data_IF_999670283369
#
_entry.id   IF_999670283369
#
_cell.length_a   1.000
_cell.length_b   1.000
_cell.length_c   1.000
_cell.angle_alpha   90.00
_cell.angle_beta   90.00
_cell.angle_gamma   90.00
#
_symmetry.space_group_name_H-M   'P 1'
#
loop_
_entity.id
_entity.type
_entity.pdbx_description
1 polymer ?
#
# COMPACT_ATOMS: atom_id res chain seq x y z
N UNK A 1 -3.99 1.11 -10.19
CA UNK A 1 -4.18 -0.17 -9.17
C UNK A 1 -4.56 -1.26 -10.05
N UNK A 2 -4.64 -2.04 -10.02
CA UNK A 2 -4.45 -3.52 -11.04
C UNK A 2 -6.06 -3.91 -10.08
N UNK A 3 -7.14 -3.81 -10.84
CA UNK A 3 -8.67 -4.58 -10.64
C UNK A 3 -8.64 -5.80 -11.38
N UNK A 4 -8.99 -6.68 -9.81
CA UNK A 4 -9.02 -8.42 -10.98
C UNK A 4 -10.29 -8.96 -10.16
N UNK A 5 -11.37 -9.67 -10.70
CA UNK A 5 -12.37 -10.50 -10.13
C UNK A 5 -11.89 -11.88 -10.34
N UNK A 6 -12.41 -12.68 -8.93
CA UNK A 6 -12.23 -14.17 -8.73
C UNK A 6 -13.75 -14.57 -8.58
N UNK A 7 -14.22 -15.07 -9.26
CA UNK A 7 -15.97 -15.76 -8.72
C UNK A 7 -16.89 -14.58 -8.53
N UNK A 8 -17.17 -14.29 -7.56
CA UNK A 8 -17.78 -12.88 -7.42
C UNK A 8 -17.12 -11.62 -6.67
N UNK A 9 -16.29 -11.84 -6.24
CA UNK A 9 -15.35 -11.52 -5.38
C UNK A 9 -14.51 -10.18 -6.33
N UNK A 10 -14.60 -8.85 -5.75
CA UNK A 10 -13.17 -7.65 -6.34
C UNK A 10 -11.87 -7.87 -6.01
N UNK A 11 -10.61 -8.07 -6.46
CA UNK A 11 -9.21 -7.81 -5.58
C UNK A 11 -9.07 -6.34 -6.50
N UNK A 12 -8.14 -5.46 -5.34
CA UNK A 12 -7.61 -4.39 -5.82
C UNK A 12 -6.55 -4.82 -4.45
N UNK A 13 -5.77 -4.83 -5.92
CA UNK A 13 -3.90 -4.70 -5.61
C UNK A 13 -3.60 -6.34 -4.79
N UNK A 14 -4.47 -6.88 -5.31
CA UNK A 14 -4.46 -8.45 -4.67
C UNK A 14 -5.05 -8.68 -3.26
N UNK A 15 -5.73 -7.38 -2.97
CA UNK A 15 -6.46 -7.34 -1.67
C UNK A 15 -8.11 -7.62 -1.73
N UNK A 16 -8.54 -8.60 -1.12
CA UNK A 16 -10.38 -8.35 -1.23
C UNK A 16 -10.95 -6.78 -0.84
N UNK A 17 -11.52 -6.82 -2.02
CA UNK A 17 -12.44 -5.33 -2.13
C UNK A 17 -13.82 -4.84 -2.22
N UNK A 18 -14.24 -5.90 -2.57
CA UNK A 18 -16.15 -6.09 -3.02
C UNK A 18 -16.72 -7.64 -3.11
N UNK A 19 -17.66 -7.87 -2.62
CA UNK A 19 -18.84 -8.75 -2.82
C UNK A 19 -19.72 -8.68 -3.91
N UNK A 20 -19.53 -8.91 -5.35
CA UNK A 20 -20.58 -8.58 -6.39
C UNK A 20 -21.70 -9.03 -5.95
N UNK A 21 -22.64 -8.38 -6.50
CA UNK A 21 -24.14 -8.95 -6.20
C UNK A 21 -24.39 -9.17 -7.91
N UNK A 22 -25.17 -10.56 -8.22
CA UNK A 22 -25.79 -11.11 -9.45
C UNK A 22 -25.76 -10.50 -10.41
N UNK A 23 -26.44 -9.33 -10.32
CA UNK A 23 -26.47 -8.00 -11.79
C UNK A 23 -25.17 -7.52 -12.12
N UNK A 24 -24.21 -7.86 -10.97
CA UNK A 24 -23.02 -6.95 -11.35
C UNK A 24 -21.89 -8.20 -12.18
N UNK A 25 -22.49 -9.50 -11.90
CA UNK A 25 -21.34 -10.50 -12.65
C UNK A 25 -21.34 -10.43 -13.95
N UNK A 26 -22.03 -9.84 -14.95
CA UNK A 26 -21.90 -10.17 -15.91
C UNK A 26 -21.36 -8.57 -16.16
N UNK A 27 -21.14 -7.64 -16.01
CA UNK A 27 -20.30 -6.42 -16.05
C UNK A 27 -19.08 -6.83 -15.62
N UNK A 28 -18.62 -7.83 -14.72
CA UNK A 28 -17.36 -8.28 -14.08
C UNK A 28 -16.75 -8.94 -15.53
N UNK A 29 -17.24 -9.70 -15.28
CA UNK A 29 -17.29 -10.86 -16.79
C UNK A 29 -16.48 -10.19 -17.91
N UNK A 30 -17.50 -9.15 -18.56
CA UNK A 30 -16.93 -8.27 -19.23
C UNK A 30 -15.83 -7.73 -19.39
N UNK A 31 -15.27 -7.07 -18.32
CA UNK A 31 -14.32 -6.37 -17.50
C UNK A 31 -13.13 -7.38 -17.86
N UNK A 32 -13.21 -8.44 -17.30
CA UNK A 32 -12.02 -9.21 -16.84
C UNK A 32 -11.43 -9.51 -18.60
N UNK A 33 -12.43 -10.26 -19.37
CA UNK A 33 -12.20 -10.05 -21.02
C UNK A 33 -11.76 -8.97 -21.55
N UNK A 34 -12.27 -7.88 -21.06
CA UNK A 34 -11.40 -6.23 -21.90
C UNK A 34 -10.06 -6.29 -20.91
N UNK A 35 -9.81 -6.52 -20.21
CA UNK A 35 -9.02 -6.21 -19.26
C UNK A 35 -7.28 -6.92 -20.04
N UNK A 36 -8.07 -8.27 -20.02
CA UNK A 36 -7.08 -9.26 -20.56
C UNK A 36 -6.49 -8.70 -22.26
N UNK A 37 -6.98 -8.43 -23.01
CA UNK A 37 -7.18 -7.98 -24.08
C UNK A 37 -6.21 -6.68 -24.28
N UNK A 38 -6.82 -6.19 -23.11
CA UNK A 38 -5.71 -4.71 -23.04
C UNK A 38 -4.42 -5.08 -22.42
N UNK A 39 -4.23 -6.08 -21.63
CA UNK A 39 -3.11 -6.64 -21.46
C UNK A 39 -2.10 -7.09 -22.13
N UNK A 40 -2.56 -8.06 -23.48
CA UNK A 40 -1.86 -8.40 -24.15
C UNK A 40 -0.46 -7.71 -24.83
N UNK A 41 -0.77 -6.28 -25.22
CA UNK A 41 -0.50 -5.03 -25.69
C UNK A 41 0.20 -4.07 -24.83
N UNK A 42 0.43 -4.40 -23.93
CA UNK A 42 0.97 -3.74 -22.54
C UNK A 42 0.92 -4.42 -20.94
N UNK A 43 1.97 -4.45 -20.61
CA UNK A 43 1.97 -5.08 -18.81
C UNK A 43 0.91 -4.08 -18.21
N UNK A 44 1.31 -3.03 -18.25
CA UNK A 44 0.22 -2.32 -17.62
C UNK A 44 -1.28 -1.17 -18.61
N UNK A 45 -2.03 -1.96 -18.58
CA UNK A 45 -3.30 -1.79 -19.40
C UNK A 45 -3.76 -0.13 -18.85
N UNK A 46 -4.23 0.59 -19.83
CA UNK A 46 -4.41 1.79 -19.43
C UNK A 46 -6.11 2.19 -18.81
N UNK A 47 -6.64 2.85 -18.33
CA UNK A 47 -7.92 2.92 -17.81
C UNK A 47 -9.14 3.06 -19.29
N UNK A 48 -8.74 3.91 -20.21
CA UNK A 48 -9.12 4.46 -21.12
C UNK A 48 -9.26 3.12 -21.95
N UNK A 49 -8.37 1.87 -22.17
CA UNK A 49 -8.64 0.35 -23.15
C UNK A 49 -9.59 -0.04 -21.38
N UNK A 50 -9.05 -0.43 -20.58
CA UNK A 50 -9.73 -1.30 -19.26
C UNK A 50 -11.26 -0.90 -19.10
N UNK A 51 -11.41 0.23 -19.25
CA UNK A 51 -12.50 1.50 -18.61
C UNK A 51 -13.10 -0.01 -17.54
N UNK A 52 -12.74 0.44 -16.38
CA UNK A 52 -12.56 -0.06 -15.00
C UNK A 52 -14.44 0.66 -14.64
N UNK A 53 -15.13 -0.82 -14.45
CA UNK A 53 -16.37 -0.77 -13.69
C UNK A 53 -16.38 0.21 -12.24
N UNK A 54 -17.29 0.51 -11.45
CA UNK A 54 -17.43 1.62 -10.41
C UNK A 54 -17.20 0.58 -9.20
N UNK A 55 -17.12 -0.78 -9.29
CA UNK A 55 -16.93 -1.67 -8.19
C UNK A 55 -14.92 -1.14 -7.99
N UNK A 56 -14.62 -0.94 -8.70
CA UNK A 56 -13.10 -1.17 -9.21
C UNK A 56 -12.51 0.28 -8.62
N UNK A 57 -13.58 1.05 -8.58
CA UNK A 57 -12.70 2.57 -8.15
C UNK A 57 -13.50 3.42 -6.83
N UNK A 58 -14.04 3.21 -6.67
CA UNK A 58 -15.17 4.31 -5.44
C UNK A 58 -14.44 5.07 -4.77
N UNK A 59 -13.20 4.53 -3.82
CA UNK A 59 -12.61 4.52 -2.55
C UNK A 59 -10.91 4.64 -2.24
N UNK A 60 -10.70 3.46 -3.24
CA UNK A 60 -9.31 3.12 -2.90
C UNK A 60 -7.99 3.43 -4.12
N UNK A 61 -8.00 4.90 -3.97
CA UNK A 61 -6.69 5.48 -4.73
C UNK A 61 -5.23 5.44 -4.13
N UNK A 62 -5.20 5.12 -2.47
CA UNK A 62 -4.31 5.26 -2.34
C UNK A 62 -3.96 3.84 -1.29
N UNK A 63 -2.86 2.75 -1.43
CA UNK A 63 -2.44 1.72 -0.82
C UNK A 63 -1.27 2.10 -0.30
N UNK A 64 -1.31 1.90 1.44
CA UNK A 64 -0.01 1.83 2.57
C UNK A 64 0.03 0.55 2.97
N UNK A 65 1.19 -0.17 2.74
CA UNK A 65 2.09 -1.22 2.80
C UNK A 65 2.66 -0.58 3.99
N UNK A 66 2.00 -1.60 5.31
CA UNK A 66 3.18 -1.76 6.43
C UNK A 66 3.94 -3.25 7.12
N UNK A 67 4.75 -3.21 7.65
CA UNK A 67 4.77 -4.46 7.94
C UNK A 67 4.08 -5.28 8.17
N UNK A 68 2.75 -6.41 8.13
CA UNK A 68 2.22 -7.46 8.71
C UNK A 68 0.11 -6.75 8.40
N UNK A 69 0.35 -5.38 7.60
CA UNK A 69 -0.91 -4.36 8.07
C UNK A 69 -0.70 -3.84 6.25
N UNK A 70 -1.74 -3.78 5.58
CA UNK A 70 -2.37 -2.70 4.75
C UNK A 70 -3.23 -1.88 4.67
N UNK A 71 -3.35 -0.70 3.84
CA UNK A 71 -4.43 -0.05 4.50
C UNK A 71 -4.97 0.57 2.80
N UNK A 72 -6.18 0.29 2.27
CA UNK A 72 -6.00 0.33 0.56
C UNK A 72 -7.46 1.41 1.03
N UNK A 73 -7.97 2.73 0.50
CA UNK A 73 -8.40 3.64 0.91
C UNK A 73 -9.19 3.38 2.51
N UNK A 74 -10.33 3.27 2.47
CA UNK A 74 -10.36 3.21 3.90
C UNK A 74 -10.59 1.72 4.87
N UNK A 75 -9.88 1.05 4.24
CA UNK A 75 -10.02 -0.46 4.71
C UNK A 75 -8.89 -0.95 5.27
N UNK A 76 -8.61 -1.71 6.50
CA UNK A 76 -7.47 -2.08 7.16
C UNK A 76 -7.64 -3.83 6.87
N UNK A 77 -6.63 -3.93 6.63
CA UNK A 77 -5.48 -5.58 6.21
C UNK A 77 -4.87 -6.42 7.18
N UNK A 78 -4.76 -7.50 7.48
CA UNK A 78 -4.05 -8.12 8.55
C UNK A 78 -3.18 -9.49 7.46
N UNK A 79 -2.40 -9.40 7.00
CA UNK A 79 -1.73 -10.34 6.69
C UNK A 79 -2.25 -11.07 4.87
N UNK A 80 -3.13 -9.78 4.51
CA UNK A 80 -3.81 -9.70 2.91
C UNK A 80 -5.13 -9.99 3.25
N UNK A 81 -5.82 -9.85 4.47
CA UNK A 81 -7.22 -10.15 4.82
C UNK A 81 -7.83 -8.58 5.30
N UNK A 82 -9.24 -8.55 4.55
CA UNK A 82 -10.12 -7.54 4.97
C UNK A 82 -10.11 -7.76 6.98
N UNK A 83 -10.22 -6.57 7.57
CA UNK A 83 -10.25 -6.96 9.39
C UNK A 83 -11.37 -5.83 9.65
N UNK A 84 -11.20 -4.67 8.86
CA UNK A 84 -12.39 -3.49 9.53
C UNK A 84 -12.31 -2.42 8.45
N UNK A 85 -13.26 -1.47 8.19
CA UNK A 85 -12.95 -0.34 8.30
C UNK A 85 -12.23 0.74 9.13
N UNK A 86 -11.37 2.10 8.56
CA UNK A 86 -10.75 2.60 9.43
C UNK A 86 -11.56 3.56 10.21
N UNK A 87 -11.75 3.85 11.87
CA UNK A 87 -12.17 5.20 11.97
C UNK A 87 -11.64 6.22 11.75
N UNK A 88 -12.41 7.17 12.34
CA UNK A 88 -11.94 8.58 12.23
C UNK A 88 -10.66 8.92 13.14
N UNK A 89 -10.19 7.91 13.75
CA UNK A 89 -8.85 8.10 14.85
C UNK A 89 -7.84 7.16 13.83
N UNK A 90 -7.98 6.38 13.70
CA UNK A 90 -7.28 5.57 12.58
C UNK A 90 -6.83 6.30 11.56
N UNK A 91 -7.88 7.62 11.15
CA UNK A 91 -7.44 8.02 9.54
C UNK A 91 -6.35 9.13 10.07
N UNK A 92 -6.50 9.46 11.46
CA UNK A 92 -5.73 10.73 11.66
C UNK A 92 -4.40 10.15 12.17
N UNK A 93 -4.79 9.21 12.63
CA UNK A 93 -2.98 8.53 13.01
C UNK A 93 -2.21 8.03 12.11
N UNK A 94 -3.13 7.50 10.63
CA UNK A 94 -2.19 7.66 8.95
C UNK A 94 -1.81 9.13 8.72
N UNK A 95 -2.85 9.50 8.99
CA UNK A 95 -1.98 11.17 8.65
C UNK A 95 -0.84 11.65 9.18
N UNK A 96 -0.59 11.42 10.48
CA UNK A 96 0.24 11.72 11.56
C UNK A 96 1.51 11.07 11.11
N UNK A 97 1.53 9.97 10.96
CA UNK A 97 2.39 8.99 10.46
C UNK A 97 2.86 9.35 8.69
N UNK A 98 1.68 9.74 7.65
CA UNK A 98 2.34 10.34 6.58
C UNK A 98 3.64 11.84 6.68
N UNK A 99 2.89 12.37 7.84
CA UNK A 99 3.75 13.70 7.95
C UNK A 99 5.01 13.31 8.21
N UNK A 100 5.16 12.62 9.89
CA UNK A 100 6.61 12.29 10.50
C UNK A 100 6.68 11.56 9.22
N UNK A 101 6.37 10.58 8.57
CA UNK A 101 7.59 9.47 8.28
C UNK A 101 8.00 10.55 6.28
N UNK A 102 7.36 11.93 6.41
CA UNK A 102 7.81 13.11 4.88
C UNK A 102 9.08 13.46 5.86
N UNK A 103 8.98 13.62 6.99
CA UNK A 103 9.74 14.53 7.75
C UNK A 103 11.09 14.19 7.78
N UNK A 104 10.95 12.15 7.96
CA UNK A 104 12.25 11.55 8.51
C UNK A 104 12.92 11.08 7.23
N UNK A 105 11.91 11.04 5.99
CA UNK A 105 12.87 11.35 4.85
C UNK A 105 13.78 12.06 4.48
N UNK A 106 13.37 13.51 4.50
CA UNK A 106 13.85 14.54 4.34
C UNK A 106 15.25 14.50 5.19
N UNK A 107 15.01 14.26 6.72
CA UNK A 107 16.11 14.47 7.87
C UNK A 107 16.85 13.20 7.55
N UNK A 108 16.81 12.11 6.91
CA UNK A 108 17.24 10.88 6.70
C UNK A 108 18.67 11.02 5.15
N UNK A 109 17.72 11.95 4.20
CA UNK A 109 18.57 11.70 3.04
C UNK A 109 19.83 13.55 3.62
N UNK A 110 19.42 14.68 4.38
CA UNK A 110 20.74 14.68 4.70
C UNK A 110 21.59 14.05 5.66
N UNK A 111 20.93 13.49 6.13
CA UNK A 111 21.73 12.87 7.04
C UNK A 111 22.87 11.73 6.48
N UNK A 112 22.38 11.16 5.05
CA UNK A 112 22.99 10.44 4.62
C UNK A 112 23.89 11.29 3.31
N UNK A 113 23.53 12.37 2.82
CA UNK A 113 24.39 13.62 2.38
C UNK A 113 25.71 14.18 3.17
N UNK A 114 25.58 14.21 4.62
CA UNK A 114 26.27 14.71 5.18
C UNK A 114 27.48 14.01 5.51
N UNK A 115 26.87 12.59 5.76
CA UNK A 115 27.98 11.21 6.34
C UNK A 115 28.59 10.39 4.79
N UNK A 116 28.15 11.15 3.70
CA UNK A 116 28.80 10.21 2.48
C UNK A 116 30.08 9.87 2.67
N UNK A 117 31.09 10.84 3.03
CA UNK A 117 32.46 10.57 2.84
C UNK A 117 33.10 9.62 4.21
N UNK A 118 31.68 9.72 5.06
CA UNK A 118 32.59 9.40 6.48
C UNK A 118 32.79 8.01 6.86
N UNK A 119 34.04 7.40 6.78
CA UNK A 119 35.06 5.88 6.47
C UNK A 119 34.06 5.81 7.48
N UNK A 120 33.66 5.52 9.24
CA UNK A 120 32.97 5.31 9.76
C UNK A 120 31.83 5.18 9.61
N UNK A 121 30.79 5.46 9.15
CA UNK A 121 29.64 5.79 8.64
C UNK A 121 29.40 4.46 7.19
N UNK A 122 30.29 4.40 6.34
CA UNK A 122 30.42 3.56 5.50
C UNK A 122 29.96 2.35 5.53
N UNK A 123 31.46 2.36 7.01
CA UNK A 123 32.01 0.96 7.40
C UNK A 123 30.31 0.07 8.15
N UNK A 124 29.69 1.41 8.95
CA UNK A 124 28.12 0.95 9.55
C UNK A 124 27.59 0.27 8.52
N UNK A 125 27.24 1.17 7.67
CA UNK A 125 26.02 0.75 6.67
C UNK A 125 27.06 -0.76 5.88
N UNK A 126 28.29 -0.95 5.71
CA UNK A 126 28.15 -2.40 5.08
C UNK A 126 28.56 -3.51 6.19
N UNK A 127 28.56 -2.98 7.58
CA UNK A 127 28.15 -4.19 9.06
C UNK A 127 26.27 -4.25 9.18
N UNK A 128 25.77 -3.25 8.44
CA UNK A 128 24.35 -3.76 8.51
C UNK A 128 23.94 -3.14 9.34
N UNK A 129 24.94 -1.97 9.76
CA UNK A 129 24.27 -1.74 11.41
C UNK A 129 22.92 -0.82 11.34
N UNK A 130 21.80 -1.05 11.15
CA UNK A 130 20.82 -0.16 11.51
C UNK A 130 20.68 0.79 12.32
N UNK A 131 21.99 0.96 13.45
CA UNK A 131 21.74 2.64 13.95
C UNK A 131 23.12 2.98 14.26
N UNK A 132 23.23 4.51 13.52
CA UNK A 132 24.60 5.34 13.79
C UNK A 132 23.98 6.19 14.67
N UNK A 133 24.81 6.77 15.34
CA UNK A 133 24.72 8.24 16.56
C UNK A 133 24.13 9.14 15.59
N UNK A 134 22.93 9.56 16.08
CA UNK A 134 22.65 10.93 15.29
C UNK A 134 21.95 10.55 14.27
N UNK A 135 21.89 9.88 13.16
CA UNK A 135 21.16 8.95 12.43
C UNK A 135 19.44 9.39 12.97
N UNK A 136 18.52 9.87 11.84
CA UNK A 136 17.43 9.81 12.24
C UNK A 136 16.11 8.65 12.41
N UNK A 137 15.53 8.25 13.28
CA UNK A 137 14.76 7.39 13.52
C UNK A 137 13.14 7.72 12.48
N UNK A 138 12.82 6.57 12.54
CA UNK A 138 11.60 6.09 11.52
C UNK A 138 10.59 6.44 12.65
N UNK A 139 9.42 6.93 12.21
CA UNK A 139 8.09 6.93 13.01
C UNK A 139 7.76 5.21 13.03
N UNK A 140 6.96 5.21 13.87
CA UNK A 140 6.25 3.96 14.18
C UNK A 140 5.48 3.78 13.65
N UNK A 141 4.91 2.10 13.12
CA UNK A 141 3.82 2.35 12.37
C UNK A 141 2.75 2.38 13.22
N UNK A 142 1.42 3.10 12.89
CA UNK A 142 -0.09 3.33 13.41
C UNK A 142 -0.40 1.95 13.86
N UNK A 143 -0.54 2.22 15.21
CA UNK A 143 -1.36 0.80 16.48
C UNK A 143 -2.57 0.10 15.85
N UNK A 144 -2.94 0.33 15.03
CA UNK A 144 -4.36 0.00 14.34
C UNK A 144 -3.69 -1.06 13.49
N UNK A 145 -2.65 -1.25 12.97
CA UNK A 145 -1.65 -1.98 11.75
C UNK A 145 -1.22 -3.43 12.69
N UNK A 146 -1.71 -3.41 14.38
CA UNK A 146 -1.06 -4.31 15.28
C UNK A 146 0.56 -3.85 15.69
N UNK A 147 0.49 -4.33 16.88
CA UNK A 147 2.60 -4.71 16.90
C UNK A 147 2.37 -6.03 16.50
N UNK A 148 3.50 -6.13 15.43
CA UNK A 148 3.89 -7.21 14.61
C UNK A 148 3.70 -8.20 15.35
N UNK A 149 2.13 -9.42 14.54
CA UNK A 149 1.59 -10.50 15.40
C UNK A 149 3.00 -10.90 15.15
N UNK A 150 3.56 -11.28 16.36
CA UNK A 150 4.79 -13.17 16.26
C UNK A 150 3.81 -14.17 15.63
N UNK A 151 4.19 -14.23 14.67
CA UNK A 151 3.90 -15.66 13.73
C UNK A 151 4.53 -16.56 14.58
#
# INVERSE_FOLDING_TARGET
>A
MQCTVKGNEVYLAGLPWVLLSDDQLQEASEYQKRYERCAQKTPFPPASCTKPPAFCAHNATTLYNFAGCDVLGDNVYWGGHFVRHMTHEDQLKLANFIAAWAKYQIAEQKFQIKHAHDPYYLRALSMGMYYFPGAPVQPTTPDFCGTAATV
#
